data_IF_950021784570
#
_entry.id   IF_950021784570
#
_cell.length_a   1.000
_cell.length_b   1.000
_cell.length_c   1.000
_cell.angle_alpha   90.00
_cell.angle_beta   90.00
_cell.angle_gamma   90.00
#
_symmetry.space_group_name_H-M   'P 1'
#
loop_
_entity.id
_entity.type
_entity.pdbx_description
1 polymer ?
#
# COMPACT_ATOMS: atom_id res chain seq x y z
N UNK A 1 7.70 -2.39 18.06
CA UNK A 1 9.46 -1.76 17.91
C UNK A 1 8.94 -0.73 17.02
N UNK A 2 9.58 0.59 17.39
CA UNK A 2 9.98 1.60 16.48
C UNK A 2 11.34 1.63 15.69
N UNK A 3 11.14 1.52 14.38
CA UNK A 3 12.73 1.58 13.81
C UNK A 3 12.92 2.72 12.93
N UNK A 4 14.11 3.63 12.91
CA UNK A 4 14.09 4.72 12.34
C UNK A 4 14.93 3.97 10.52
N UNK A 5 14.59 4.81 9.87
CA UNK A 5 14.79 4.75 8.37
C UNK A 5 14.95 5.66 7.78
N UNK A 6 15.65 6.30 7.16
CA UNK A 6 15.94 7.70 6.37
C UNK A 6 15.68 7.59 4.87
N UNK A 7 14.59 7.97 4.33
CA UNK A 7 14.22 7.98 3.03
C UNK A 7 15.24 8.32 1.97
N UNK A 8 15.92 8.80 2.14
CA UNK A 8 17.12 9.31 1.26
C UNK A 8 18.20 8.15 1.17
N UNK A 9 18.66 7.76 1.98
CA UNK A 9 19.38 6.43 1.94
C UNK A 9 18.85 5.05 2.96
N UNK A 10 17.72 4.86 2.72
CA UNK A 10 17.54 3.63 3.22
C UNK A 10 18.90 2.05 4.07
N UNK A 11 18.16 2.15 4.80
CA UNK A 11 19.86 1.10 5.56
C UNK A 11 19.62 -0.21 4.89
N UNK A 12 20.19 -0.45 4.43
CA UNK A 12 20.16 -2.09 3.92
C UNK A 12 19.66 -3.44 5.33
N UNK A 13 20.23 -3.20 6.26
CA UNK A 13 19.71 -3.83 7.48
C UNK A 13 18.98 -3.81 8.25
N UNK A 14 18.28 -2.57 8.02
CA UNK A 14 17.08 -2.17 8.91
C UNK A 14 15.69 -2.73 7.51
N UNK A 15 15.91 -2.30 6.43
CA UNK A 15 15.13 -3.30 5.02
C UNK A 15 15.16 -5.10 5.58
N UNK A 16 15.82 -5.29 5.43
CA UNK A 16 16.24 -7.07 5.79
C UNK A 16 15.58 -7.31 7.53
N UNK A 17 15.72 -6.30 7.97
CA UNK A 17 14.46 -6.55 9.38
C UNK A 17 13.37 -6.50 9.08
N UNK A 18 13.26 -5.49 8.85
CA UNK A 18 11.74 -5.50 7.99
C UNK A 18 11.33 -6.13 7.45
N UNK A 19 11.61 -6.70 6.47
CA UNK A 19 11.44 -8.02 5.83
C UNK A 19 11.54 -9.22 6.68
N UNK A 20 12.30 -9.82 7.44
CA UNK A 20 12.09 -10.47 8.46
C UNK A 20 11.07 -10.46 9.36
N UNK A 21 10.54 -9.11 9.30
CA UNK A 21 9.27 -9.02 10.32
C UNK A 21 7.88 -9.51 9.82
N UNK A 22 7.61 -9.26 8.28
CA UNK A 22 6.96 -9.66 7.15
C UNK A 22 6.99 -10.89 6.84
N UNK A 23 8.25 -11.79 6.76
CA UNK A 23 8.11 -13.36 6.23
C UNK A 23 7.45 -14.19 7.59
N UNK A 24 7.87 -13.55 8.80
CA UNK A 24 7.16 -14.30 10.01
C UNK A 24 6.21 -14.30 10.57
N UNK A 25 5.18 -13.24 9.37
CA UNK A 25 3.83 -13.44 9.31
C UNK A 25 3.23 -11.91 10.31
N UNK A 26 4.44 -11.14 10.53
CA UNK A 26 4.33 -9.69 11.29
C UNK A 26 3.52 -8.70 10.36
N UNK A 27 3.23 -8.00 10.85
CA UNK A 27 2.43 -6.41 10.86
C UNK A 27 3.29 -5.57 10.77
N UNK A 28 3.18 -4.53 9.94
CA UNK A 28 4.20 -3.30 9.80
C UNK A 28 3.22 -1.94 9.76
N UNK A 29 3.39 -0.96 10.04
CA UNK A 29 3.45 0.28 9.80
C UNK A 29 4.24 1.02 9.37
N UNK A 30 4.32 1.30 7.91
CA UNK A 30 5.42 2.40 7.09
C UNK A 30 4.76 3.57 6.37
N UNK A 31 6.14 4.25 6.20
CA UNK A 31 5.72 5.67 5.65
C UNK A 31 5.60 4.97 3.88
N UNK A 32 4.36 6.08 3.26
CA UNK A 32 4.55 6.42 1.50
C UNK A 32 4.52 7.79 1.51
N UNK A 33 4.40 7.99 0.24
CA UNK A 33 4.29 8.98 -0.37
C UNK A 33 3.02 10.27 -0.15
N UNK A 34 1.98 9.35 0.79
CA UNK A 34 0.87 9.63 1.02
C UNK A 34 0.81 9.66 2.69
N UNK A 35 -0.12 9.13 2.79
CA UNK A 35 -0.07 8.62 4.36
C UNK A 35 0.10 7.43 4.69
N UNK A 36 0.63 7.11 6.22
CA UNK A 36 1.23 5.83 6.53
C UNK A 36 0.32 4.89 6.18
N UNK A 37 0.70 3.63 5.89
CA UNK A 37 -0.17 2.67 5.54
C UNK A 37 0.58 1.27 6.67
N UNK A 38 -0.65 0.82 6.90
CA UNK A 38 -0.73 -0.85 7.64
C UNK A 38 -0.68 -2.04 6.51
N UNK A 39 0.35 -2.92 7.01
CA UNK A 39 0.66 -3.29 5.87
C UNK A 39 1.24 -5.25 6.49
N UNK A 40 1.46 -6.23 5.42
CA UNK A 40 1.57 -7.48 5.38
C UNK A 40 2.04 -8.19 4.45
N UNK A 41 2.83 -9.56 4.66
CA UNK A 41 3.34 -10.04 3.18
C UNK A 41 2.39 -10.66 2.65
N UNK A 42 1.57 -10.53 0.99
CA UNK A 42 0.16 -11.10 0.59
C UNK A 42 0.31 -12.53 0.45
N UNK A 43 1.75 -13.56 0.35
CA UNK A 43 1.46 -14.91 0.49
C UNK A 43 1.08 -15.44 2.11
N UNK A 44 0.97 -14.01 3.56
CA UNK A 44 1.01 -14.54 4.69
C UNK A 44 -0.89 -14.73 5.00
N UNK A 45 -1.66 -15.33 4.76
CA UNK A 45 -3.30 -15.25 5.02
C UNK A 45 -3.58 -15.52 6.41
N UNK A 46 -2.25 -16.00 7.78
CA UNK A 46 -2.67 -14.98 8.79
C UNK A 46 -2.76 -13.79 9.20
N UNK A 47 -1.92 -13.06 8.80
CA UNK A 47 -1.26 -11.26 8.43
C UNK A 47 -2.73 -10.62 8.03
N UNK A 48 -3.10 -11.56 6.89
CA UNK A 48 -4.03 -10.72 5.95
C UNK A 48 -5.64 -10.35 7.00
N UNK A 49 -5.96 -11.90 7.37
CA UNK A 49 -6.81 -12.00 8.79
C UNK A 49 -6.98 -10.82 9.78
N UNK A 50 -5.60 -10.90 10.46
CA UNK A 50 -5.14 -9.95 11.14
C UNK A 50 -5.28 -8.38 10.94
N UNK A 51 -4.67 -7.86 10.14
CA UNK A 51 -5.16 -6.60 9.60
C UNK A 51 -6.52 -6.35 9.08
N UNK A 52 -7.28 -7.53 8.68
CA UNK A 52 -9.09 -6.94 8.47
C UNK A 52 -9.50 -6.82 9.85
N UNK A 53 -8.87 -8.12 10.84
CA UNK A 53 -9.40 -7.70 12.12
C UNK A 53 -9.28 -6.49 12.64
N UNK A 54 -8.45 -5.78 12.35
CA UNK A 54 -7.94 -4.83 13.47
C UNK A 54 -8.28 -3.43 12.71
N UNK A 55 -9.28 -3.45 11.32
CA UNK A 55 -10.03 -2.66 10.34
C UNK A 55 -11.04 -2.79 10.49
N UNK A 56 -12.12 -3.78 11.67
CA UNK A 56 -13.14 -4.15 12.12
C UNK A 56 -13.70 -5.08 10.92
N UNK A 57 -13.09 -5.50 9.62
CA UNK A 57 -13.49 -5.59 8.64
C UNK A 57 -13.18 -7.48 8.02
N UNK A 58 -14.72 -8.12 7.31
CA UNK A 58 -13.85 -9.20 6.67
C UNK A 58 -12.81 -9.13 5.67
N UNK A 59 -12.01 -9.99 5.60
CA UNK A 59 -10.81 -9.80 4.64
C UNK A 59 -11.41 -9.92 3.02
N UNK A 60 -12.63 -10.45 2.53
CA UNK A 60 -13.09 -10.71 1.27
C UNK A 60 -13.91 -9.25 0.89
N UNK A 61 -14.29 -8.57 1.96
CA UNK A 61 -15.09 -7.00 2.34
C UNK A 61 -14.28 -5.61 1.93
N UNK A 62 -12.53 -6.45 2.38
CA UNK A 62 -11.72 -5.05 2.67
C UNK A 62 -10.97 -4.67 0.93
N UNK A 63 -11.21 -3.35 0.94
CA UNK A 63 -10.77 -3.17 0.33
C UNK A 63 -9.30 -2.55 -0.19
N UNK A 64 -8.19 -3.67 0.36
CA UNK A 64 -6.45 -3.30 0.29
C UNK A 64 -6.67 -3.10 -0.94
N UNK A 65 -5.58 -2.43 -1.07
CA UNK A 65 -4.37 -2.40 -2.22
C UNK A 65 -3.36 -2.91 -1.95
N UNK A 66 -2.34 -3.47 -2.93
CA UNK A 66 -0.87 -4.59 -2.97
C UNK A 66 -0.13 -3.00 -3.60
N UNK A 67 0.99 -3.05 -2.82
CA UNK A 67 2.12 -2.04 -3.02
C UNK A 67 3.12 -2.71 -3.93
N UNK A 68 3.20 -1.95 -4.78
CA UNK A 68 4.59 -3.05 -5.69
C UNK A 68 5.91 -2.01 -5.84
N UNK A 69 6.75 -2.28 -6.62
CA UNK A 69 8.31 -2.18 -6.58
C UNK A 69 8.07 -0.67 -7.24
N UNK A 70 7.12 -1.59 -8.55
CA UNK A 70 7.51 -0.98 -10.39
C UNK A 70 6.01 -1.86 -10.83
N UNK A 71 6.23 -1.24 -12.16
CA UNK A 71 5.30 -1.47 -13.10
C UNK A 71 5.49 -2.74 -13.69
N UNK A 72 6.37 -3.70 -13.94
CA UNK A 72 6.44 -4.78 -13.79
C UNK A 72 6.18 -6.16 -12.79
N UNK A 73 6.06 -5.57 -11.53
CA UNK A 73 5.28 -5.87 -10.58
C UNK A 73 3.93 -6.07 -10.61
N UNK A 74 3.44 -5.30 -11.02
CA UNK A 74 2.06 -5.02 -11.52
C UNK A 74 1.55 -6.37 -12.30
N UNK A 75 2.00 -6.72 -13.32
CA UNK A 75 1.51 -7.84 -14.27
C UNK A 75 1.22 -9.03 -13.87
N UNK A 76 1.44 -9.27 -13.03
CA UNK A 76 1.55 -10.20 -11.75
C UNK A 76 -0.24 -10.87 -11.30
N UNK A 77 -0.58 -8.96 -11.31
CA UNK A 77 -2.06 -9.14 -10.16
C UNK A 77 -2.86 -8.76 -10.93
N UNK A 78 -2.77 -7.99 -11.98
CA UNK A 78 -3.74 -7.56 -13.08
C UNK A 78 -4.21 -8.35 -14.22
N UNK A 79 -5.26 -8.51 -14.88
CA UNK A 79 -5.56 -8.25 -16.36
C UNK A 79 -4.97 -8.06 -17.38
N UNK A 80 -4.46 -8.42 -18.54
CA UNK A 80 -4.04 -7.43 -19.66
C UNK A 80 -4.32 -6.12 -19.90
N UNK A 81 -3.65 -4.74 -20.09
CA UNK A 81 -4.42 -3.45 -20.14
C UNK A 81 -3.97 -3.15 -21.09
N UNK A 82 -4.33 -2.47 -21.82
CA UNK A 82 -3.93 -1.70 -22.90
C UNK A 82 -3.26 -0.65 -23.31
N UNK A 83 -2.61 -0.13 -24.45
CA UNK A 83 -1.24 0.21 -24.32
C UNK A 83 -1.66 1.76 -23.66
N UNK A 84 -2.89 2.52 -23.87
CA UNK A 84 -3.02 3.61 -23.20
C UNK A 84 -3.12 3.84 -21.67
N UNK A 85 -3.69 2.88 -21.27
CA UNK A 85 -3.84 2.75 -19.45
C UNK A 85 -1.82 2.23 -19.69
N UNK A 86 -1.56 1.40 -20.16
CA UNK A 86 -0.04 1.47 -19.64
C UNK A 86 0.42 2.87 -19.31
N UNK A 87 0.78 3.65 -21.13
CA UNK A 87 1.61 4.76 -20.97
C UNK A 87 1.19 6.01 -19.69
N UNK A 88 -0.22 5.80 -19.53
CA UNK A 88 -1.18 6.33 -18.18
C UNK A 88 -0.20 6.39 -16.59
N UNK A 89 -0.18 4.96 -16.46
CA UNK A 89 0.93 4.04 -15.68
C UNK A 89 2.32 4.44 -15.57
N UNK A 90 2.43 4.54 -16.65
CA UNK A 90 4.29 4.85 -16.44
C UNK A 90 5.05 6.54 -16.15
N UNK A 91 3.40 6.99 -16.58
CA UNK A 91 3.65 8.56 -16.56
C UNK A 91 3.68 8.87 -14.62
N UNK A 92 2.45 8.48 -14.61
CA UNK A 92 1.77 8.57 -12.92
C UNK A 92 2.58 8.12 -12.19
N UNK A 93 3.32 6.71 -12.22
CA UNK A 93 4.15 6.09 -11.38
C UNK A 93 5.14 5.85 -11.26
N UNK A 94 6.18 5.74 -10.20
CA UNK A 94 5.35 5.70 -8.90
C UNK A 94 5.00 7.01 -8.45
N UNK A 95 3.86 7.17 -7.70
CA UNK A 95 2.97 8.42 -7.48
C UNK A 95 1.50 7.95 -5.68
N UNK A 96 1.41 9.46 -6.27
CA UNK A 96 -0.04 9.35 -5.02
C UNK A 96 -1.00 8.75 -5.73
N UNK A 97 -1.14 7.45 -6.11
CA UNK A 97 -2.42 7.11 -6.61
C UNK A 97 -2.51 5.63 -6.48
N UNK A 98 -4.11 5.05 -6.34
CA UNK A 98 -4.35 3.54 -6.63
C UNK A 98 -4.92 3.44 -7.81
N UNK A 99 -4.67 2.58 -8.28
CA UNK A 99 -5.03 2.08 -9.64
C UNK A 99 -6.17 0.86 -9.45
N UNK A 100 -7.72 0.89 -10.08
CA UNK A 100 -8.28 -0.26 -9.42
C UNK A 100 -8.27 -1.11 -10.67
N UNK A 101 -8.05 -2.64 -10.68
CA UNK A 101 -8.07 -3.10 -11.73
C UNK A 101 -8.46 -4.71 -11.93
N UNK A 102 -9.38 -5.07 -12.95
CA UNK A 102 -9.37 -6.38 -13.18
C UNK A 102 -8.30 -7.19 -12.18
N UNK A 103 -8.51 -8.36 -11.30
CA UNK A 103 -7.92 -8.77 -10.35
C UNK A 103 -7.19 -9.79 -11.88
N UNK A 104 -5.71 -10.32 -11.72
CA UNK A 104 -5.68 -11.97 -12.17
C UNK A 104 -5.57 -13.01 -11.24
N UNK A 105 -5.36 -14.18 -11.81
CA UNK A 105 -5.56 -15.27 -10.82
C UNK A 105 -4.46 -15.63 -9.79
N UNK A 106 -3.91 -14.76 -9.43
CA UNK A 106 -2.16 -14.40 -9.05
C UNK A 106 -2.69 -14.10 -7.71
N UNK A 107 -3.77 -12.71 -7.66
CA UNK A 107 -4.27 -12.34 -6.61
C UNK A 107 -4.81 -13.40 -5.46
N UNK A 108 -4.44 -13.13 -4.38
CA UNK A 108 -4.91 -14.08 -3.11
C UNK A 108 -6.21 -14.38 -2.87
N UNK A 109 -7.23 -15.91 -3.01
CA UNK A 109 -8.75 -16.13 -2.96
C UNK A 109 -9.13 -15.01 -1.85
N UNK A 110 -8.46 -15.17 -0.60
CA UNK A 110 -8.81 -14.19 0.38
C UNK A 110 -9.09 -13.06 0.46
N UNK A 111 -8.23 -12.36 -0.64
CA UNK A 111 -8.24 -10.99 -0.81
C UNK A 111 -8.94 -10.58 -2.41
N UNK A 112 -9.94 -12.26 -3.09
CA UNK A 112 -10.78 -11.59 -4.24
C UNK A 112 -12.38 -11.23 -3.85
N UNK A 113 -11.99 -10.32 -3.86
CA UNK A 113 -13.24 -9.18 -3.75
C UNK A 113 -14.31 -9.91 -4.69
N UNK A 114 -16.10 -9.56 -4.52
CA UNK A 114 -16.91 -10.45 -5.10
C UNK A 114 -16.92 -9.92 -6.68
N UNK A 115 -16.04 -8.49 -6.91
CA UNK A 115 -15.98 -7.42 -7.98
C UNK A 115 -14.80 -8.19 -8.61
N UNK A 116 -13.88 -9.14 -8.32
CA UNK A 116 -12.55 -9.60 -8.85
C UNK A 116 -11.73 -8.56 -9.44
N UNK A 117 -11.62 -7.20 -8.73
CA UNK A 117 -10.72 -6.11 -9.17
C UNK A 117 -9.45 -6.06 -7.93
N UNK A 118 -9.01 -5.53 -8.48
CA UNK A 118 -7.85 -5.33 -7.21
C UNK A 118 -6.89 -3.75 -6.83
N UNK A 119 -7.10 -3.10 -6.10
CA UNK A 119 -5.84 -1.81 -6.41
C UNK A 119 -4.79 -1.88 -6.41
N UNK A 120 -3.60 -1.33 -7.23
CA UNK A 120 -1.90 -1.22 -7.05
C UNK A 120 -1.72 0.19 -6.88
N UNK A 121 -0.64 0.32 -5.87
CA UNK A 121 -0.35 1.30 -5.51
C UNK A 121 1.20 1.09 -5.83
N UNK A 122 1.96 2.00 -6.61
CA UNK A 122 3.74 2.08 -6.63
C UNK A 122 3.60 3.77 -6.14
N UNK A 123 4.28 3.54 -4.56
CA UNK A 123 4.50 4.76 -3.57
C UNK A 123 5.40 5.74 -4.23
N UNK A 124 5.66 6.47 -4.40
CA UNK A 124 7.13 7.73 -4.58
C UNK A 124 7.85 7.46 -3.12
N UNK A 125 7.67 6.72 -2.39
CA UNK A 125 8.79 6.60 -0.91
C UNK A 125 9.50 5.29 -1.55
N UNK A 126 10.78 5.97 -0.89
CA UNK A 126 12.27 4.74 -0.77
C UNK A 126 12.27 3.85 -0.12
N UNK A 127 11.50 3.98 0.51
CA UNK A 127 11.41 3.30 1.71
C UNK A 127 10.52 1.96 1.40
N UNK A 128 9.19 2.22 1.65
CA UNK A 128 8.26 1.31 0.84
C UNK A 128 8.72 0.33 -0.29
N UNK A 129 9.62 0.64 -1.31
CA UNK A 129 9.82 -0.06 -2.38
C UNK A 129 11.08 -0.56 -1.92
N UNK A 130 12.03 -0.12 -1.18
CA UNK A 130 12.86 -1.23 -1.23
C UNK A 130 12.52 -2.48 -0.33
N UNK A 131 11.27 -2.07 0.67
CA UNK A 131 10.51 -3.24 1.31
C UNK A 131 10.22 -4.28 0.29
N UNK A 132 9.36 -3.76 -0.55
CA UNK A 132 8.85 -4.64 -1.73
C UNK A 132 9.77 -5.36 -2.38
N UNK A 133 10.65 -4.77 -2.85
CA UNK A 133 11.77 -5.40 -3.52
C UNK A 133 12.38 -6.55 -2.74
N UNK A 134 12.98 -6.27 -1.66
CA UNK A 134 14.02 -6.92 -0.50
C UNK A 134 12.57 -8.47 -0.22
N UNK A 135 11.36 -8.02 0.01
CA UNK A 135 10.65 -8.87 0.27
C UNK A 135 10.51 -9.67 -0.72
N UNK A 136 10.29 -9.17 -2.49
CA UNK A 136 9.96 -10.14 -3.92
C UNK A 136 8.69 -10.13 -3.79
N UNK A 137 7.89 -9.91 -3.03
CA UNK A 137 5.99 -9.96 -2.85
C UNK A 137 5.33 -8.89 -2.82
N UNK A 138 4.57 -8.39 -3.34
CA UNK A 138 3.51 -7.35 -2.82
C UNK A 138 3.44 -7.17 -1.28
N UNK A 139 3.10 -5.96 -0.77
CA UNK A 139 2.26 -5.93 0.64
C UNK A 139 1.09 -5.91 0.29
N UNK A 140 0.20 -6.31 1.28
CA UNK A 140 -1.51 -5.74 1.13
C UNK A 140 -1.44 -5.11 2.33
N UNK A 141 -1.81 -3.33 1.83
CA UNK A 141 -1.99 -2.57 2.69
C UNK A 141 -3.24 -2.15 2.41
N UNK A 142 -3.52 -1.36 3.71
CA UNK A 142 -4.50 0.10 4.09
C UNK A 142 -4.11 0.90 4.53
N UNK A 143 -4.57 2.04 4.60
CA UNK A 143 -4.55 3.49 5.07
C UNK A 143 -4.58 3.23 6.89
N UNK A 144 -3.95 3.99 7.78
CA UNK A 144 -3.94 4.10 8.94
C UNK A 144 -4.94 4.88 9.15
N UNK A 145 -6.46 5.05 9.96
CA UNK A 145 -6.68 6.10 9.55
C UNK A 145 -6.97 6.32 11.54
N UNK A 146 -7.27 7.88 11.77
CA UNK A 146 -7.09 8.32 12.98
C UNK A 146 -8.87 8.25 13.48
N UNK A 147 -9.17 7.79 14.95
CA UNK A 147 -10.56 8.24 15.21
C UNK A 147 -11.38 9.64 15.73
N UNK A 148 -10.14 10.74 15.25
CA UNK A 148 -10.36 12.41 15.54
C UNK A 148 -11.43 13.02 14.38
N UNK A 149 -12.02 13.30 15.00
CA UNK A 149 -13.04 13.86 13.60
C UNK A 149 -12.64 15.11 12.85
N UNK A 150 -10.77 15.71 13.44
CA UNK A 150 -10.31 16.86 12.94
C UNK A 150 -8.84 16.31 12.21
N UNK A 151 -8.61 15.05 12.41
CA UNK A 151 -7.29 14.73 11.80
C UNK A 151 -7.88 13.25 11.36
N UNK A 152 -7.96 12.97 10.09
CA UNK A 152 -8.26 11.84 9.60
C UNK A 152 -7.34 10.67 9.57
N UNK A 153 -5.97 11.77 9.54
CA UNK A 153 -4.92 11.03 9.40
C UNK A 153 -3.63 11.33 10.42
N UNK A 154 -2.88 9.91 11.30
CA UNK A 154 -1.87 10.40 11.67
C UNK A 154 -0.86 10.61 10.95
N UNK A 155 0.08 11.81 11.41
CA UNK A 155 1.46 11.96 10.54
C UNK A 155 2.49 11.81 11.30
N UNK A 156 2.65 11.78 12.37
CA UNK A 156 4.15 11.20 13.56
C UNK A 156 3.60 10.48 13.94
N UNK A 157 5.10 9.80 13.42
CA UNK A 157 5.83 8.11 13.56
C UNK A 157 5.81 7.82 15.08
N UNK A 158 5.86 8.97 15.98
CA UNK A 158 6.12 8.59 17.45
C UNK A 158 4.24 8.17 17.97
N UNK A 159 3.23 9.26 17.55
CA UNK A 159 2.45 8.93 18.06
C UNK A 159 1.77 7.55 17.20
N UNK A 160 1.87 7.37 16.24
CA UNK A 160 1.68 6.29 15.82
C UNK A 160 1.93 5.07 16.30
N UNK A 161 3.13 4.73 16.67
CA UNK A 161 3.98 3.44 17.26
C UNK A 161 3.29 3.53 18.74
N UNK A 162 3.17 5.02 19.81
CA UNK A 162 2.34 5.16 20.87
C UNK A 162 1.02 4.42 20.63
N UNK A 163 0.30 5.17 19.36
CA UNK A 163 -1.23 4.13 19.36
C UNK A 163 -1.52 2.54 18.86
N UNK A 164 -0.54 2.32 18.03
CA UNK A 164 -0.07 0.86 17.70
C UNK A 164 0.88 0.08 17.97
N UNK A 165 1.47 0.37 19.01
CA UNK A 165 2.50 -0.49 19.47
C UNK A 165 2.37 -1.98 19.97
N UNK A 166 0.80 -2.21 20.25
CA UNK A 166 0.18 -3.57 20.95
C UNK A 166 -0.28 -4.23 20.17
N UNK A 167 -0.42 -3.68 18.71
CA UNK A 167 -1.55 -4.38 17.71
C UNK A 167 -0.54 -4.43 16.08
N UNK A 168 0.66 -4.11 16.18
CA UNK A 168 1.58 -4.58 15.32
C UNK A 168 2.59 -5.00 15.50
N UNK A 169 4.03 -5.39 14.90
CA UNK A 169 4.68 -5.97 15.31
C UNK A 169 6.08 -4.93 15.09
N UNK A 170 5.85 -4.21 13.73
CA UNK A 170 7.30 -2.85 14.11
C UNK A 170 6.47 -1.84 12.89
N UNK A 171 6.94 -0.61 13.44
CA UNK A 171 6.82 0.14 13.30
C UNK A 171 7.58 1.30 11.96
N UNK A 172 7.37 1.80 11.31
CA UNK A 172 8.72 2.26 10.44
C UNK A 172 8.76 4.14 10.63
N UNK A 173 9.38 4.43 11.09
CA UNK A 173 9.82 6.10 11.35
C UNK A 173 10.35 6.48 10.33
N UNK A 174 9.91 6.92 9.20
CA UNK A 174 10.41 7.88 8.20
C UNK A 174 10.32 9.10 7.83
N UNK A 175 9.89 9.60 9.16
CA UNK A 175 9.77 11.32 9.26
C UNK A 175 7.82 11.15 9.45
N UNK A 176 7.40 12.33 9.39
CA UNK A 176 6.30 12.86 9.37
C UNK A 176 5.52 12.33 7.84
N UNK A 177 4.56 11.59 7.55
CA UNK A 177 3.33 12.11 7.09
C UNK A 177 2.59 12.98 6.50
N UNK A 178 1.93 12.29 4.83
CA UNK A 178 1.27 13.03 4.98
C UNK A 178 -0.21 12.96 5.58
N UNK A 179 -0.81 14.12 5.39
CA UNK A 179 -2.42 14.06 5.94
C UNK A 179 -3.64 13.85 4.56
N UNK A 180 -2.82 13.75 3.43
CA UNK A 180 -3.97 13.77 2.43
C UNK A 180 -3.69 12.45 1.41
N UNK A 181 -4.97 11.34 1.72
CA UNK A 181 -5.28 9.78 1.08
C UNK A 181 -4.44 9.94 -0.31
N UNK A 182 -3.96 9.03 -1.20
CA UNK A 182 -3.49 8.59 -2.88
C UNK A 182 -5.07 9.08 -3.27
N UNK A 183 -4.78 9.41 -4.62
CA UNK A 183 -5.81 9.27 -5.65
C UNK A 183 -6.63 8.07 -5.72
N UNK A 184 -7.93 7.84 -5.81
CA UNK A 184 -8.20 6.35 -6.46
C UNK A 184 -8.75 6.27 -7.86
N UNK A 185 -8.35 5.74 -8.43
CA UNK A 185 -9.06 5.69 -9.93
C UNK A 185 -9.08 4.13 -10.57
N UNK A 186 -10.46 3.97 -10.92
CA UNK A 186 -10.41 2.26 -11.75
C UNK A 186 -10.33 3.08 -13.38
N UNK A 187 -10.25 1.49 -13.76
CA UNK A 187 -8.87 1.36 -15.07
C UNK A 187 -9.51 0.78 -15.71
N UNK A 188 -10.97 0.58 -16.26
CA UNK A 188 -11.54 -0.52 -17.19
C UNK A 188 -11.84 -0.28 -18.25
N UNK A 189 -11.42 -0.96 -19.32
CA UNK A 189 -11.77 -0.87 -20.97
C UNK A 189 -11.27 0.41 -21.45
N UNK A 190 -9.54 1.08 -20.88
CA UNK A 190 -8.99 1.69 -21.50
C UNK A 190 -10.10 3.40 -20.74
N UNK A 191 -10.87 3.37 -19.85
CA UNK A 191 -11.39 3.98 -19.40
C UNK A 191 -10.64 4.32 -17.88
N UNK A 192 -10.45 5.42 -17.13
CA UNK A 192 -10.46 6.30 -16.37
C UNK A 192 -11.60 7.06 -15.10
N UNK A 193 -11.55 6.67 -14.21
CA UNK A 193 -12.98 7.37 -13.65
C UNK A 193 -12.33 7.32 -12.20
N UNK A 194 -12.06 8.83 -11.36
CA UNK A 194 -11.76 8.68 -10.60
C UNK A 194 -12.82 8.36 -8.96
N UNK A 195 -12.68 7.50 -8.60
CA UNK A 195 -13.81 6.94 -7.22
C UNK A 195 -13.19 7.79 -5.86
N UNK A 196 -11.96 8.51 -5.96
CA UNK A 196 -12.00 9.12 -4.58
C UNK A 196 -10.53 10.16 -5.35
N UNK A 197 -10.92 11.62 -5.19
CA UNK A 197 -9.72 12.65 -4.83
C UNK A 197 -8.91 12.57 -3.85
N UNK A 198 -7.40 12.69 -4.08
CA UNK A 198 -6.96 12.93 -3.17
C UNK A 198 -5.69 13.45 -3.32
N UNK A 199 -4.03 13.04 -3.47
CA UNK A 199 -3.05 14.07 -3.39
C UNK A 199 -2.80 13.91 -4.85
N UNK A 200 -2.87 13.07 -5.25
CA UNK A 200 -2.70 12.58 -7.03
C UNK A 200 -3.42 13.80 -7.73
N UNK A 201 -3.33 14.53 -9.16
CA UNK A 201 -3.48 15.21 -9.66
C UNK A 201 -3.59 13.90 -11.08
N UNK A 202 -4.94 13.41 -11.65
CA UNK A 202 -4.91 12.66 -12.98
C UNK A 202 -4.77 13.60 -13.97
N UNK A 203 -5.01 14.97 -13.99
CA UNK A 203 -5.74 15.28 -15.38
C UNK A 203 -4.07 15.63 -15.71
N UNK A 204 -3.28 15.71 -14.82
CA UNK A 204 -1.66 15.88 -15.83
C UNK A 204 -1.29 14.80 -16.52
N UNK A 205 -1.48 13.47 -16.65
CA UNK A 205 -1.00 12.00 -17.56
C UNK A 205 -1.89 11.55 -18.15
N UNK A 206 -3.21 12.16 -18.30
CA UNK A 206 -4.64 11.66 -19.54
C UNK A 206 -3.87 12.26 -20.97
#
# INVERSE_FOLDING_TARGET
MLLRIYEENPNEKAIEQVVQVLKKGGIIIYPTDTVYGLGCDITNSKAIEKIARLRGIKPEKANFSFICYDLSHISDYIKPIDNTTFRVLKKALPGPFTFIFNASNRVPKLLSSQKKTVGIRVPDNLIARCIVKELGNPIVSTSIHDDDDIIEYSTDPELIYEKYKDQVDLVIDGGYGDNVASTVVSCFDGEFEIIREGKGDLAEFL
#
